data_IF_217144010877
#
_entry.id   IF_217144010877
#
_cell.length_a   1.000
_cell.length_b   1.000
_cell.length_c   1.000
_cell.angle_alpha   90.00
_cell.angle_beta   90.00
_cell.angle_gamma   90.00
#
_symmetry.space_group_name_H-M   'P 1'
#
loop_
_entity.id
_entity.type
_entity.pdbx_description
1 polymer ?
#
# COMPACT_ATOMS: atom_id res chain seq x y z
N UNK A 1 0.21 -27.21 10.64
CA UNK A 1 0.66 -25.54 10.51
C UNK A 1 0.04 -25.62 9.22
N UNK A 2 -0.83 -24.03 8.85
CA UNK A 2 -1.43 -24.21 7.42
C UNK A 2 0.06 -23.24 6.95
N UNK A 3 -0.07 -23.51 5.57
CA UNK A 3 1.09 -23.10 4.36
C UNK A 3 0.64 -21.85 3.41
N UNK A 4 1.13 -20.88 3.54
CA UNK A 4 0.63 -19.79 2.65
C UNK A 4 1.73 -19.61 1.66
N UNK A 5 1.60 -19.36 0.39
CA UNK A 5 2.22 -19.01 -0.20
C UNK A 5 2.09 -17.63 -0.88
N UNK A 6 2.94 -16.57 -0.39
CA UNK A 6 2.74 -14.93 -0.98
C UNK A 6 2.78 -14.65 -2.07
N UNK A 7 2.60 -14.13 -3.09
CA UNK A 7 3.12 -14.09 -4.53
C UNK A 7 3.10 -12.57 -4.59
N UNK A 8 4.28 -11.59 -4.75
CA UNK A 8 4.72 -10.29 -5.21
C UNK A 8 5.35 -10.23 -6.37
N UNK A 9 5.45 -8.91 -7.09
CA UNK A 9 6.11 -8.97 -8.25
C UNK A 9 7.99 -8.93 -7.99
N UNK A 10 8.27 -8.07 -6.69
CA UNK A 10 9.62 -8.63 -6.07
C UNK A 10 9.11 -8.88 -4.69
N UNK A 11 10.43 -8.98 -4.14
CA UNK A 11 10.86 -8.93 -2.78
C UNK A 11 10.75 -7.80 -2.45
N UNK A 12 9.65 -7.32 -1.16
CA UNK A 12 9.18 -6.41 -0.26
C UNK A 12 10.32 -5.64 -0.20
N UNK A 13 9.72 -4.15 -0.80
CA UNK A 13 11.19 -2.81 -0.56
C UNK A 13 10.62 -1.79 0.66
N UNK A 14 11.23 -1.06 0.20
CA UNK A 14 11.70 0.03 1.54
C UNK A 14 9.79 0.54 1.91
N UNK A 15 9.25 1.26 1.00
CA UNK A 15 7.46 1.46 1.05
C UNK A 15 6.87 0.35 1.27
N UNK A 16 7.32 -0.96 1.31
CA UNK A 16 6.58 -2.34 1.47
C UNK A 16 6.79 -2.72 2.46
N UNK A 17 6.82 -2.32 3.55
CA UNK A 17 7.12 -2.44 5.26
C UNK A 17 5.74 -3.98 5.83
N UNK A 18 4.89 -3.42 5.62
CA UNK A 18 3.89 -4.12 5.96
C UNK A 18 3.46 -5.59 5.71
N UNK A 19 4.43 -5.71 4.49
CA UNK A 19 4.52 -7.68 4.14
C UNK A 19 5.68 -8.38 4.95
N UNK A 20 6.68 -7.60 5.30
CA UNK A 20 7.67 -8.06 6.23
C UNK A 20 6.87 -8.04 7.34
N UNK A 21 6.15 -7.00 8.09
CA UNK A 21 5.60 -6.78 9.88
C UNK A 21 4.49 -8.41 9.09
N UNK A 22 3.55 -8.41 8.43
CA UNK A 22 2.24 -9.28 7.79
C UNK A 22 3.28 -11.10 7.89
N UNK A 23 4.26 -11.03 6.90
CA UNK A 23 4.76 -12.86 7.27
C UNK A 23 5.90 -12.70 8.68
N UNK A 24 6.42 -11.80 9.68
CA UNK A 24 6.64 -12.15 10.76
C UNK A 24 5.56 -12.42 11.55
N UNK A 25 4.01 -11.61 11.50
CA UNK A 25 3.25 -11.59 12.55
C UNK A 25 2.21 -13.15 12.32
N UNK A 26 2.44 -13.39 10.88
CA UNK A 26 2.23 -15.20 11.09
C UNK A 26 2.88 -16.31 11.25
N UNK A 27 3.97 -16.02 11.13
CA UNK A 27 5.17 -16.68 11.61
C UNK A 27 4.69 -17.04 13.10
N UNK A 28 4.95 -16.00 13.18
CA UNK A 28 4.76 -16.17 15.03
C UNK A 28 3.27 -16.52 15.38
N UNK A 29 2.53 -16.87 14.86
CA UNK A 29 1.49 -17.69 15.33
C UNK A 29 0.76 -18.68 14.19
N UNK A 30 2.08 -19.76 14.09
CA UNK A 30 2.21 -21.20 13.97
C UNK A 30 1.63 -21.13 12.34
N UNK A 31 1.86 -20.01 11.77
CA UNK A 31 1.72 -20.34 9.62
C UNK A 31 3.30 -20.12 9.26
N UNK A 32 3.17 -21.63 8.32
CA UNK A 32 4.31 -21.60 7.32
C UNK A 32 4.03 -20.37 6.36
N UNK A 33 4.82 -19.37 6.25
CA UNK A 33 4.73 -18.26 5.16
C UNK A 33 6.31 -18.49 4.07
N UNK A 34 5.84 -18.76 2.29
CA UNK A 34 6.44 -19.14 1.27
C UNK A 34 6.33 -17.80 0.38
N UNK A 35 7.71 -16.92 0.13
CA UNK A 35 7.43 -15.99 -0.96
C UNK A 35 7.78 -16.02 -1.97
N UNK A 36 6.65 -15.91 -3.17
CA UNK A 36 7.28 -16.31 -4.55
C UNK A 36 7.53 -15.00 -5.36
N UNK A 37 8.18 -14.83 -5.50
CA UNK A 37 8.88 -13.76 -6.50
C UNK A 37 8.98 -13.94 -8.24
N UNK A 38 8.42 -12.77 -9.02
CA UNK A 38 8.53 -13.41 -10.44
C UNK A 38 9.66 -12.29 -10.62
N UNK A 39 10.27 -11.50 -10.34
CA UNK A 39 11.97 -10.75 -10.18
C UNK A 39 12.91 -10.94 -8.62
N UNK A 40 14.11 -11.10 -9.26
CA UNK A 40 14.98 -11.63 -8.11
C UNK A 40 15.62 -10.81 -7.36
N UNK A 41 15.68 -10.58 -5.85
CA UNK A 41 15.93 -9.19 -5.45
C UNK A 41 17.12 -8.70 -5.70
N UNK A 42 16.90 -6.87 -5.63
CA UNK A 42 18.41 -6.20 -6.20
C UNK A 42 19.19 -6.37 -5.69
N UNK A 43 19.22 -6.93 -4.16
CA UNK A 43 20.20 -6.91 -3.19
C UNK A 43 20.23 -7.99 -2.35
N UNK A 44 20.65 -8.35 -1.46
CA UNK A 44 20.74 -10.08 -0.37
C UNK A 44 19.66 -9.07 0.45
N UNK A 45 18.45 -8.86 0.26
CA UNK A 45 17.93 -8.51 1.64
C UNK A 45 17.01 -9.50 2.42
N UNK A 46 17.55 -10.12 3.83
CA UNK A 46 17.28 -10.86 4.86
C UNK A 46 15.58 -10.30 4.61
N UNK A 47 14.56 -11.66 4.35
CA UNK A 47 13.36 -11.93 5.14
C UNK A 47 13.63 -13.07 5.66
N UNK A 48 12.43 -12.72 6.60
CA UNK A 48 12.07 -13.84 7.50
C UNK A 48 11.39 -15.28 7.21
N UNK A 49 11.71 -15.55 5.75
CA UNK A 49 10.40 -16.68 5.02
C UNK A 49 11.28 -17.24 4.26
N UNK A 50 11.20 -18.52 3.21
CA UNK A 50 11.82 -19.05 2.19
C UNK A 50 11.20 -17.80 1.36
N UNK A 51 12.27 -17.90 -0.02
CA UNK A 51 12.28 -17.16 -0.92
C UNK A 51 12.07 -17.57 -1.97
N UNK A 52 11.07 -18.29 -3.47
CA UNK A 52 11.32 -18.78 -4.52
C UNK A 52 10.91 -17.81 -5.30
N UNK A 53 12.57 -17.44 -6.48
CA UNK A 53 12.09 -16.70 -6.99
C UNK A 53 11.74 -17.14 -9.02
N UNK A 54 11.01 -16.69 -9.55
CA UNK A 54 10.68 -17.38 -11.13
C UNK A 54 12.00 -17.71 -11.76
N UNK A 55 12.39 -18.72 -12.45
CA UNK A 55 12.56 -19.23 -13.69
C UNK A 55 13.17 -17.70 -14.55
N UNK A 56 14.18 -17.33 -14.87
CA UNK A 56 14.17 -15.89 -16.27
C UNK A 56 13.96 -16.78 -17.52
N UNK A 57 12.73 -16.58 -17.87
CA UNK A 57 12.47 -16.54 -19.34
C UNK A 57 12.72 -15.54 -20.23
N UNK A 58 13.48 -14.53 -19.70
CA UNK A 58 14.22 -13.61 -20.32
C UNK A 58 15.39 -13.53 -20.73
N UNK A 59 16.19 -13.47 -21.50
CA UNK A 59 17.63 -13.72 -21.78
C UNK A 59 18.32 -14.11 -23.44
N UNK A 60 19.79 -14.45 -23.44
CA UNK A 60 20.22 -14.90 -24.62
C UNK A 60 19.05 -16.58 -25.04
N UNK A 61 18.82 -16.98 -25.91
CA UNK A 61 18.25 -18.28 -26.36
C UNK A 61 18.69 -19.53 -25.82
N UNK A 62 20.38 -19.76 -25.11
CA UNK A 62 20.42 -20.97 -24.57
C UNK A 62 19.80 -20.69 -23.34
N UNK A 63 20.24 -19.79 -22.25
CA UNK A 63 19.51 -19.68 -20.77
C UNK A 63 18.27 -19.90 -21.09
N UNK A 64 17.32 -19.21 -22.15
CA UNK A 64 15.73 -19.59 -22.44
C UNK A 64 15.95 -21.03 -22.00
N UNK A 65 16.30 -21.82 -23.12
CA UNK A 65 16.20 -23.26 -23.27
C UNK A 65 16.70 -24.04 -21.99
N UNK A 66 17.22 -23.89 -21.03
CA UNK A 66 17.93 -24.15 -20.11
C UNK A 66 16.52 -24.15 -19.11
N UNK A 67 16.26 -22.89 -19.08
CA UNK A 67 15.12 -22.57 -18.11
C UNK A 67 13.92 -23.32 -18.63
N UNK A 68 13.45 -23.47 -19.49
CA UNK A 68 12.10 -23.87 -20.12
C UNK A 68 12.71 -25.63 -19.75
N UNK A 69 13.75 -26.55 -20.26
CA UNK A 69 13.35 -27.61 -19.98
C UNK A 69 13.53 -27.80 -18.42
N UNK A 70 14.34 -27.35 -17.35
CA UNK A 70 13.99 -27.30 -16.34
C UNK A 70 12.60 -27.03 -15.79
N UNK A 71 11.97 -26.09 -16.36
CA UNK A 71 10.22 -25.72 -15.59
C UNK A 71 9.75 -26.83 -16.63
N UNK A 72 9.71 -27.71 -17.65
CA UNK A 72 9.00 -28.97 -17.84
C UNK A 72 9.28 -30.11 -17.06
N UNK A 73 10.38 -30.56 -16.71
CA UNK A 73 11.16 -31.71 -15.71
C UNK A 73 10.04 -31.38 -14.40
N UNK A 74 9.90 -30.31 -14.11
CA UNK A 74 9.29 -30.16 -12.65
C UNK A 74 8.07 -29.97 -12.99
N UNK A 75 7.32 -29.81 -14.18
CA UNK A 75 5.87 -29.95 -14.27
C UNK A 75 5.67 -31.21 -14.42
N UNK A 76 6.47 -32.30 -14.69
CA UNK A 76 6.31 -33.71 -15.37
C UNK A 76 6.16 -34.57 -14.01
N UNK A 77 7.45 -33.79 -13.13
CA UNK A 77 7.92 -34.71 -11.64
C UNK A 77 7.41 -34.41 -10.56
N UNK A 78 7.22 -33.15 -10.51
CA UNK A 78 7.03 -32.88 -9.60
C UNK A 78 5.04 -32.26 -9.22
N UNK A 79 5.04 -32.23 -10.02
CA UNK A 79 3.04 -31.33 -10.37
C UNK A 79 2.52 -31.69 -11.61
N UNK A 80 2.22 -33.19 -11.99
CA UNK A 80 1.88 -33.66 -13.78
C UNK A 80 0.41 -33.09 -12.96
N UNK A 81 -0.71 -33.98 -12.21
CA UNK A 81 -1.86 -33.47 -11.73
C UNK A 81 -2.31 -32.10 -11.55
N UNK A 82 -1.58 -31.29 -11.07
CA UNK A 82 -1.71 -29.86 -11.01
C UNK A 82 -1.64 -29.35 -12.59
N UNK A 83 -0.60 -29.79 -13.35
CA UNK A 83 -0.50 -29.06 -14.39
C UNK A 83 -1.48 -29.61 -14.94
N UNK A 84 -2.11 -30.75 -15.45
CA UNK A 84 -3.01 -31.29 -15.94
C UNK A 84 -4.00 -30.24 -15.98
N UNK A 85 -4.70 -30.06 -14.37
CA UNK A 85 -5.83 -29.52 -14.50
C UNK A 85 -5.75 -27.69 -14.39
N UNK A 86 -4.71 -27.27 -14.08
CA UNK A 86 -4.54 -25.85 -14.49
C UNK A 86 -4.49 -25.71 -16.15
N UNK A 87 -4.17 -26.35 -16.82
CA UNK A 87 -4.47 -26.19 -18.47
C UNK A 87 -5.72 -26.50 -18.83
N UNK A 88 -6.57 -27.55 -18.30
CA UNK A 88 -8.36 -27.55 -18.41
C UNK A 88 -8.98 -26.74 -18.17
N UNK A 89 -8.43 -26.32 -16.76
CA UNK A 89 -9.11 -25.27 -16.43
C UNK A 89 -8.52 -23.85 -17.33
N UNK A 90 -7.69 -23.63 -17.71
CA UNK A 90 -7.24 -21.95 -18.38
C UNK A 90 -8.09 -22.41 -19.74
N UNK A 91 -7.81 -23.47 -20.54
CA UNK A 91 -8.80 -24.20 -21.34
C UNK A 91 -10.15 -23.34 -21.73
N UNK A 92 -10.92 -24.30 -20.40
CA UNK A 92 -12.44 -23.35 -19.82
C UNK A 92 -12.47 -22.01 -19.99
N UNK A 93 -12.06 -21.62 -19.40
CA UNK A 93 -11.92 -20.14 -19.99
C UNK A 93 -11.72 -19.54 -21.03
N UNK A 94 -11.39 -20.41 -22.12
CA UNK A 94 -11.21 -19.73 -23.71
C UNK A 94 -9.76 -19.38 -23.76
N UNK A 95 -9.00 -19.52 -22.80
CA UNK A 95 -7.45 -18.95 -23.08
C UNK A 95 -7.31 -19.75 -24.55
N UNK A 96 -6.08 -19.50 -25.21
CA UNK A 96 -5.39 -20.05 -26.46
C UNK A 96 -4.19 -20.93 -25.51
N UNK A 97 -4.05 -21.99 -26.67
CA UNK A 97 -3.03 -23.20 -26.15
C UNK A 97 -1.90 -22.48 -25.87
N UNK A 98 -1.38 -21.62 -26.79
CA UNK A 98 0.40 -21.62 -26.28
C UNK A 98 0.36 -20.59 -25.27
N UNK A 99 -1.12 -19.83 -24.74
CA UNK A 99 -1.03 -19.31 -23.44
C UNK A 99 -1.29 -19.83 -22.04
N UNK A 100 -1.89 -20.96 -22.46
CA UNK A 100 -2.33 -22.43 -21.98
C UNK A 100 -0.71 -23.13 -21.02
N UNK A 101 0.57 -22.78 -22.09
CA UNK A 101 1.58 -23.74 -21.95
C UNK A 101 2.18 -22.21 -21.25
N UNK A 102 2.28 -20.97 -21.80
CA UNK A 102 2.97 -19.77 -20.80
C UNK A 102 2.69 -19.99 -19.72
N UNK A 103 1.62 -20.03 -19.43
CA UNK A 103 0.93 -20.62 -17.90
C UNK A 103 1.52 -21.52 -17.15
N UNK A 104 1.29 -22.40 -17.34
CA UNK A 104 2.02 -24.04 -16.91
C UNK A 104 4.26 -23.29 -17.11
N UNK A 105 4.52 -23.07 -17.93
CA UNK A 105 6.25 -22.69 -17.55
C UNK A 105 6.59 -21.56 -16.59
N UNK A 106 5.94 -20.31 -16.56
CA UNK A 106 5.37 -19.35 -15.75
C UNK A 106 5.51 -19.41 -14.65
N UNK A 107 4.61 -20.37 -13.78
CA UNK A 107 3.90 -21.20 -12.64
C UNK A 107 4.32 -21.96 -12.17
N UNK A 108 5.38 -23.12 -12.43
CA UNK A 108 5.18 -23.96 -12.03
C UNK A 108 6.07 -24.28 -10.86
N UNK A 109 6.66 -22.94 -10.34
CA UNK A 109 7.69 -22.72 -9.15
C UNK A 109 7.08 -22.78 -8.24
N UNK A 110 5.67 -22.15 -8.47
CA UNK A 110 4.60 -22.23 -7.08
C UNK A 110 3.93 -23.60 -7.03
N UNK A 111 3.73 -24.00 -8.27
CA UNK A 111 2.54 -25.12 -8.24
C UNK A 111 3.89 -26.67 -7.77
N UNK A 112 5.07 -25.91 -7.24
CA UNK A 112 5.59 -27.59 -7.45
C UNK A 112 5.48 -27.77 -5.46
N UNK A 113 4.95 -26.67 -4.90
CA UNK A 113 4.46 -26.73 -3.35
C UNK A 113 3.17 -26.85 -3.22
N UNK A 114 3.25 -27.62 -2.36
CA UNK A 114 1.61 -27.64 -1.26
C UNK A 114 1.83 -26.67 -0.41
N UNK A 115 0.50 -25.68 -1.04
CA UNK A 115 -0.26 -25.18 -0.13
C UNK A 115 -1.73 -24.95 0.51
N UNK A 116 -1.99 -24.45 1.59
CA UNK A 116 -3.44 -24.59 1.95
C UNK A 116 -3.64 -23.10 1.38
N UNK A 117 -3.10 -21.93 1.38
CA UNK A 117 -3.64 -20.24 0.59
C UNK A 117 -2.43 -20.27 -0.52
N UNK A 118 -3.09 -20.03 -1.69
CA UNK A 118 -2.34 -18.75 -2.50
C UNK A 118 -2.72 -17.75 -2.45
N UNK A 119 -2.16 -16.92 -1.92
CA UNK A 119 -2.56 -15.37 -1.59
C UNK A 119 -1.38 -14.45 -2.79
N UNK A 120 -1.89 -13.82 -3.49
CA UNK A 120 -1.70 -12.87 -4.38
C UNK A 120 -1.91 -11.11 -3.61
N UNK A 121 -0.39 -10.76 -3.77
CA UNK A 121 -0.12 -9.33 -2.57
C UNK A 121 -1.08 -7.85 -3.51
N UNK A 122 -1.01 -8.00 -4.55
CA UNK A 122 -1.98 -7.40 -5.78
C UNK A 122 -3.01 -7.69 -6.52
N UNK A 123 -3.70 -6.95 -6.82
CA UNK A 123 -5.11 -7.64 -7.38
C UNK A 123 -4.25 -7.66 -8.99
N UNK A 124 -3.17 -6.87 -9.60
CA UNK A 124 -2.67 -6.99 -10.99
C UNK A 124 -1.54 -8.24 -10.82
N UNK A 125 -1.29 -8.54 -9.68
CA UNK A 125 -0.50 -10.05 -9.81
C UNK A 125 -1.28 -11.43 -10.03
N UNK A 126 -2.51 -11.21 -9.70
CA UNK A 126 -3.17 -12.62 -10.19
C UNK A 126 -3.98 -12.45 -11.28
N UNK A 127 -3.85 -11.25 -11.76
CA UNK A 127 -4.38 -11.60 -13.44
C UNK A 127 -3.46 -12.57 -14.44
N UNK A 128 -3.81 -13.60 -15.06
CA UNK A 128 -3.65 -14.50 -15.49
C UNK A 128 -3.37 -15.66 -14.86
N UNK A 129 -3.37 -15.37 -13.50
CA UNK A 129 -3.12 -16.74 -12.61
C UNK A 129 -4.02 -17.18 -11.49
N UNK A 130 -5.82 -16.50 -12.48
CA UNK A 130 -6.85 -16.75 -11.87
C UNK A 130 -7.18 -18.66 -11.47
N UNK A 131 -6.46 -19.41 -12.17
CA UNK A 131 -6.95 -20.81 -11.87
C UNK A 131 -6.07 -21.76 -11.24
N UNK A 132 -4.95 -20.98 -10.56
CA UNK A 132 -3.62 -21.66 -10.11
C UNK A 132 -3.81 -22.26 -8.79
N UNK A 133 -4.54 -20.90 -8.01
CA UNK A 133 -4.77 -21.49 -6.46
C UNK A 133 -6.34 -23.10 -6.82
N UNK A 134 -7.08 -23.09 -7.46
CA UNK A 134 -7.82 -24.06 -7.73
C UNK A 134 -7.27 -25.25 -8.18
N UNK A 135 -5.83 -25.11 -9.34
CA UNK A 135 -4.85 -26.59 -9.54
C UNK A 135 -4.18 -27.14 -8.58
N UNK A 136 -3.90 -26.47 -7.42
CA UNK A 136 -3.36 -26.83 -6.31
C UNK A 136 -4.24 -26.99 -5.16
N UNK A 137 -5.56 -26.84 -5.46
CA UNK A 137 -6.42 -27.27 -4.04
C UNK A 137 -6.06 -26.34 -2.97
N UNK A 138 -5.77 -25.06 -3.06
CA UNK A 138 -5.83 -24.13 -2.45
C UNK A 138 -6.43 -23.35 -2.53
N UNK A 139 -6.82 -22.41 -1.42
CA UNK A 139 -7.66 -21.31 -1.18
C UNK A 139 -7.05 -20.20 -1.84
N UNK A 140 -7.50 -19.53 -2.81
CA UNK A 140 -7.49 -18.10 -3.09
C UNK A 140 -7.72 -16.90 -2.53
N UNK A 141 -6.52 -16.06 -2.51
CA UNK A 141 -6.38 -15.01 -1.57
C UNK A 141 -5.64 -13.77 -2.60
N UNK A 142 -6.28 -12.20 -2.44
CA UNK A 142 -5.96 -11.14 -3.38
C UNK A 142 -6.34 -10.08 -2.81
N UNK A 143 -4.99 -9.62 -2.43
CA UNK A 143 -5.63 -8.26 -1.79
C UNK A 143 -5.32 -6.78 -3.21
N UNK A 144 -6.09 -6.12 -3.00
CA UNK A 144 -6.06 -4.72 -3.46
C UNK A 144 -5.54 -3.35 -2.56
N UNK A 145 -4.91 -2.56 -2.87
CA UNK A 145 -4.27 -1.78 -2.40
C UNK A 145 -4.56 -0.52 -2.63
N UNK A 146 -4.80 0.40 -3.72
CA UNK A 146 -5.70 1.14 -4.52
C UNK A 146 -4.71 1.47 -5.86
N UNK A 147 -3.62 1.36 -6.08
CA UNK A 147 -3.13 1.54 -7.69
C UNK A 147 -3.92 -0.06 -8.32
N UNK A 148 -3.58 -1.04 -7.71
CA UNK A 148 -4.29 -2.15 -8.52
C UNK A 148 -5.97 -1.64 -8.93
N UNK A 149 -6.43 -1.42 -7.83
CA UNK A 149 -8.01 -1.00 -8.39
C UNK A 149 -8.25 -0.09 -9.23
N UNK A 150 -7.73 0.97 -8.32
CA UNK A 150 -7.79 2.03 -9.33
C UNK A 150 -7.76 3.15 -10.64
N UNK A 151 -6.29 2.71 -10.45
CA UNK A 151 -5.59 2.95 -11.77
C UNK A 151 -5.04 1.89 -12.97
N UNK A 152 -4.67 0.78 -12.32
CA UNK A 152 -4.51 -0.62 -13.58
C UNK A 152 -5.10 -1.11 -14.35
N UNK A 153 -6.58 -0.97 -13.73
CA UNK A 153 -7.74 -1.17 -14.94
C UNK A 153 -8.16 0.07 -16.05
N UNK A 154 -7.21 1.16 -15.74
CA UNK A 154 -7.71 2.48 -16.65
C UNK A 154 -7.09 1.85 -18.24
N UNK A 155 -6.24 1.03 -17.98
CA UNK A 155 -5.51 0.84 -19.35
C UNK A 155 -5.99 -0.18 -20.30
N UNK A 156 -7.38 -1.11 -19.54
CA UNK A 156 -7.67 -2.32 -20.41
C UNK A 156 -8.91 -2.29 -19.40
N UNK A 157 -9.54 -2.16 -20.27
CA UNK A 157 -11.63 -2.86 -20.27
C UNK A 157 -11.56 -4.44 -19.60
N UNK A 158 -12.48 -4.61 -18.38
CA UNK A 158 -12.82 -6.13 -17.77
C UNK A 158 -11.57 -6.41 -17.06
N UNK A 159 -10.60 -5.73 -16.76
CA UNK A 159 -9.05 -5.99 -16.51
C UNK A 159 -9.41 -7.26 -15.22
N UNK A 160 -10.04 -7.41 -14.16
CA UNK A 160 -10.30 -8.30 -13.39
C UNK A 160 -11.97 -8.89 -13.33
N UNK A 161 -12.16 -9.30 -14.67
CA UNK A 161 -13.96 -10.08 -14.91
C UNK A 161 -13.63 -11.41 -14.57
N UNK A 162 -12.65 -11.74 -14.98
CA UNK A 162 -12.07 -13.38 -14.99
C UNK A 162 -11.79 -13.71 -13.49
N UNK A 163 -11.30 -12.56 -12.98
CA UNK A 163 -10.85 -13.05 -11.25
C UNK A 163 -12.18 -13.07 -10.41
N UNK A 164 -12.92 -12.31 -10.39
CA UNK A 164 -14.29 -11.25 -10.05
C UNK A 164 -15.38 -13.41 -10.51
N UNK A 165 -15.30 -13.83 -11.14
CA UNK A 165 -15.99 -14.77 -11.57
C UNK A 165 -15.51 -16.34 -10.73
N UNK A 166 -14.16 -16.06 -10.15
CA UNK A 166 -13.54 -17.38 -9.35
C UNK A 166 -13.85 -16.68 -7.74
N UNK A 167 -13.38 -18.30 -6.95
CA UNK A 167 -13.78 -18.37 -6.06
C UNK A 167 -12.06 -18.00 -5.03
N UNK A 168 -12.45 -16.51 -4.91
CA UNK A 168 -11.75 -16.15 -4.25
C UNK A 168 -11.91 -15.19 -2.87
N UNK A 169 -11.26 -15.32 -1.75
CA UNK A 169 -11.31 -14.44 -0.85
C UNK A 169 -10.42 -12.99 -1.17
N UNK A 170 -11.25 -11.78 -0.62
CA UNK A 170 -10.77 -10.49 -0.90
C UNK A 170 -10.13 -9.59 0.35
N UNK A 171 -8.81 -9.14 0.32
CA UNK A 171 -8.39 -8.06 1.15
C UNK A 171 -8.11 -6.91 0.49
N UNK A 172 -9.26 -6.24 1.17
CA UNK A 172 -8.72 -4.20 0.71
C UNK A 172 -8.44 -3.67 2.31
N UNK A 173 -8.24 -2.32 2.23
CA UNK A 173 -7.62 -1.34 2.81
C UNK A 173 -8.79 -0.50 3.94
N UNK A 174 -9.54 -0.35 3.30
CA UNK A 174 -10.66 0.61 3.63
C UNK A 174 -12.20 0.05 3.47
N UNK A 175 -12.99 0.42 3.55
CA UNK A 175 -14.56 0.30 3.84
C UNK A 175 -15.38 0.80 2.27
N UNK A 176 -14.34 1.79 1.82
CA UNK A 176 -14.61 2.11 0.65
C UNK A 176 -14.46 1.10 -0.96
N UNK A 177 -13.08 0.70 -0.77
CA UNK A 177 -12.39 -0.48 -1.46
C UNK A 177 -13.27 -1.59 -1.46
N UNK A 178 -13.78 -1.68 0.05
CA UNK A 178 -14.85 -2.89 -0.64
C UNK A 178 -16.16 -2.72 -1.14
N UNK A 179 -16.58 -1.28 -0.51
CA UNK A 179 -18.21 -0.68 -1.68
C UNK A 179 -17.83 -0.59 -2.88
N UNK A 180 -16.48 -0.63 -3.37
CA UNK A 180 -16.58 -0.56 -4.85
C UNK A 180 -15.69 -1.78 -5.61
N UNK A 181 -15.06 -3.07 -4.96
CA UNK A 181 -16.01 -4.60 -5.59
C UNK A 181 -16.75 -4.75 -5.75
N UNK A 182 -17.71 -4.64 -4.68
CA UNK A 182 -18.88 -4.85 -4.27
C UNK A 182 -19.57 -3.99 -5.36
N UNK A 183 -19.53 -2.90 -5.74
CA UNK A 183 -20.13 -2.13 -7.33
C UNK A 183 -19.37 -3.05 -8.39
N UNK A 184 -18.36 -3.82 -8.30
CA UNK A 184 -18.21 -4.91 -9.78
C UNK A 184 -18.53 -5.88 -9.64
N UNK A 185 -19.70 -6.41 -8.78
CA UNK A 185 -20.25 -8.00 -8.58
C UNK A 185 -19.57 -8.76 -7.79
N UNK A 186 -18.32 -8.34 -7.20
CA UNK A 186 -18.09 -8.92 -5.64
C UNK A 186 -18.84 -9.40 -4.71
N UNK A 187 -19.22 -10.78 -4.34
CA UNK A 187 -19.96 -10.61 -2.81
C UNK A 187 -19.29 -10.09 -1.80
N UNK A 188 -19.86 -9.91 -1.00
CA UNK A 188 -19.56 -8.58 0.13
C UNK A 188 -19.32 -9.19 1.10
N UNK A 189 -19.48 -10.83 1.10
CA UNK A 189 -18.85 -12.00 2.47
C UNK A 189 -17.45 -12.30 1.94
N UNK A 190 -17.22 -12.22 0.65
CA UNK A 190 -15.84 -12.76 0.62
C UNK A 190 -14.66 -11.41 0.27
N UNK A 191 -15.19 -10.33 0.55
CA UNK A 191 -14.41 -9.00 1.11
C UNK A 191 -14.21 -8.85 2.52
N UNK A 192 -12.78 -8.69 2.96
CA UNK A 192 -12.10 -8.40 4.23
C UNK A 192 -11.56 -7.20 4.48
N UNK A 193 -12.24 -6.37 5.21
CA UNK A 193 -11.53 -5.13 5.47
C UNK A 193 -10.49 -5.44 6.55
N UNK A 194 -9.52 -5.06 6.06
CA UNK A 194 -7.85 -5.14 7.13
C UNK A 194 -6.95 -4.40 6.30
N UNK A 195 -7.35 -3.06 7.94
CA UNK A 195 -6.81 -1.54 7.18
C UNK A 195 -4.94 -1.99 7.90
N UNK A 196 -4.37 -0.72 7.13
CA UNK A 196 -2.83 -0.92 7.42
C UNK A 196 -2.85 -0.41 8.94
N UNK A 197 -1.68 -0.90 9.64
CA UNK A 197 -1.45 -0.59 10.68
C UNK A 197 0.11 -0.34 11.05
N UNK A 198 0.71 0.58 11.84
CA UNK A 198 2.00 0.83 12.69
C UNK A 198 2.32 0.49 13.70
N UNK A 199 3.83 0.69 14.24
CA UNK A 199 4.71 0.67 15.15
C UNK A 199 4.01 1.53 16.08
N UNK A 200 3.16 1.48 16.91
CA UNK A 200 2.80 2.43 17.94
C UNK A 200 3.54 3.17 19.07
N UNK A 201 4.52 1.64 19.21
CA UNK A 201 5.98 1.74 20.31
C UNK A 201 7.46 2.83 19.43
N UNK A 202 7.12 2.52 18.29
CA UNK A 202 7.95 3.82 17.78
C UNK A 202 7.20 5.07 17.30
N UNK A 203 6.29 5.44 16.74
CA UNK A 203 5.35 6.57 16.56
C UNK A 203 4.84 6.80 18.08
N UNK A 204 5.39 7.70 19.29
CA UNK A 204 4.80 7.52 20.22
C UNK A 204 4.81 9.23 20.69
N UNK A 205 3.63 9.68 20.77
CA UNK A 205 3.62 11.30 20.94
C UNK A 205 4.77 11.68 21.93
N UNK A 206 5.59 12.65 21.43
CA UNK A 206 6.42 13.55 22.79
C UNK A 206 6.25 15.05 22.78
N UNK A 207 6.17 15.44 23.87
CA UNK A 207 6.37 16.15 24.12
C UNK A 207 6.85 17.74 23.19
N UNK A 208 6.57 18.32 22.21
CA UNK A 208 6.90 19.18 21.70
C UNK A 208 6.68 20.90 22.37
N UNK A 209 6.57 21.25 22.85
CA UNK A 209 5.76 22.49 23.39
C UNK A 209 7.20 23.83 22.22
N UNK A 210 7.04 24.02 21.36
CA UNK A 210 7.71 25.49 20.87
C UNK A 210 6.54 25.84 20.44
N UNK A 211 6.93 27.07 21.15
CA UNK A 211 5.90 28.60 20.95
C UNK A 211 6.46 29.32 19.58
N UNK A 212 6.86 28.87 18.74
CA UNK A 212 7.24 29.48 17.71
C UNK A 212 5.85 30.25 16.77
N UNK A 213 6.29 31.09 16.08
CA UNK A 213 5.06 32.13 15.38
C UNK A 213 5.04 31.82 13.72
N UNK A 214 6.27 30.70 13.53
CA UNK A 214 6.74 30.11 12.34
C UNK A 214 5.47 28.86 12.68
N UNK A 215 4.99 28.34 11.43
CA UNK A 215 3.68 27.10 11.33
C UNK A 215 4.71 25.99 10.54
N UNK A 216 5.20 24.64 11.15
CA UNK A 216 5.99 23.90 10.48
C UNK A 216 5.34 22.59 9.68
N UNK A 217 4.45 22.98 8.70
CA UNK A 217 3.83 22.15 7.80
C UNK A 217 4.94 20.69 7.72
N UNK A 218 4.54 19.41 7.27
CA UNK A 218 5.28 18.37 6.77
C UNK A 218 4.18 17.22 6.33
N UNK A 219 4.65 16.78 5.03
CA UNK A 219 4.30 15.46 4.55
C UNK A 219 5.47 14.50 4.01
N UNK A 220 4.98 13.83 4.04
CA UNK A 220 5.85 12.52 3.67
C UNK A 220 5.45 11.50 2.96
N UNK A 221 5.95 11.44 1.62
CA UNK A 221 5.26 10.97 0.53
C UNK A 221 6.65 10.48 -0.42
N UNK A 222 5.88 9.69 -1.31
CA UNK A 222 6.57 9.38 -2.83
C UNK A 222 6.20 10.49 -3.42
N UNK A 223 7.29 11.05 -4.09
CA UNK A 223 7.17 12.35 -5.28
C UNK A 223 6.52 11.41 -6.33
N UNK A 224 5.19 11.72 -6.36
CA UNK A 224 4.31 11.08 -7.17
C UNK A 224 3.18 12.14 -7.71
N UNK A 225 2.84 12.35 -8.96
CA UNK A 225 1.86 12.87 -9.21
C UNK A 225 0.79 12.89 -8.12
N UNK A 226 -0.24 11.80 -8.15
CA UNK A 226 -0.97 11.24 -7.06
C UNK A 226 -1.18 11.58 -5.60
N UNK A 227 0.01 12.04 -5.16
CA UNK A 227 0.32 12.64 -3.82
C UNK A 227 -0.76 14.00 -3.56
N UNK A 228 -0.83 14.42 -4.84
CA UNK A 228 -1.20 15.67 -4.84
C UNK A 228 -0.21 16.84 -4.52
N UNK A 229 0.82 16.81 -4.95
CA UNK A 229 1.95 17.44 -3.71
C UNK A 229 2.02 19.13 -4.56
N UNK A 230 1.92 19.12 -5.56
CA UNK A 230 1.66 20.25 -7.05
C UNK A 230 0.51 20.99 -6.08
N UNK A 231 -0.87 20.88 -5.90
CA UNK A 231 -1.93 21.61 -5.26
C UNK A 231 -1.35 22.02 -3.14
N UNK A 232 -0.65 21.21 -3.19
CA UNK A 232 -0.23 21.41 -1.92
C UNK A 232 0.80 22.52 -1.80
N UNK A 233 1.76 22.79 -2.76
CA UNK A 233 2.12 23.86 -2.98
C UNK A 233 1.61 25.14 -3.18
N UNK A 234 0.43 24.91 -4.37
CA UNK A 234 -0.54 26.29 -4.51
C UNK A 234 -1.18 26.75 -3.49
N UNK A 235 -1.36 25.37 -1.87
CA UNK A 235 -2.16 26.09 -0.87
C UNK A 235 -1.07 27.22 -0.37
N UNK A 236 0.33 25.91 0.04
CA UNK A 236 1.30 27.06 0.83
C UNK A 236 1.39 28.69 0.04
N UNK A 237 1.58 28.68 -1.05
CA UNK A 237 1.96 30.06 -2.02
C UNK A 237 0.07 30.86 -1.58
N UNK A 238 -0.62 30.35 -1.09
CA UNK A 238 -1.83 30.96 -0.59
C UNK A 238 -1.41 31.63 0.45
N UNK A 239 -1.51 30.72 1.15
CA UNK A 239 -0.41 31.36 3.02
C UNK A 239 0.18 32.41 3.31
N UNK A 240 1.13 32.08 1.73
CA UNK A 240 2.17 33.05 1.85
C UNK A 240 1.34 34.95 1.61
N UNK A 241 0.42 34.34 0.22
CA UNK A 241 0.42 35.64 0.06
C UNK A 241 -0.82 36.39 1.24
N UNK A 242 -1.70 35.43 2.18
CA UNK A 242 -1.96 35.76 3.72
C UNK A 242 -1.39 36.12 4.23
N UNK A 243 -0.08 36.35 4.36
CA UNK A 243 0.94 36.69 5.61
C UNK A 243 1.21 35.63 6.69
N UNK A 244 0.64 34.27 6.24
CA UNK A 244 1.44 33.36 7.29
C UNK A 244 2.64 32.90 7.01
N UNK A 245 3.27 33.28 8.26
CA UNK A 245 4.63 32.73 8.14
C UNK A 245 4.70 30.92 8.59
N UNK A 246 5.08 30.10 7.47
CA UNK A 246 5.45 28.63 7.53
C UNK A 246 6.69 28.41 7.13
N UNK A 247 6.75 27.04 7.51
CA UNK A 247 7.84 26.47 6.82
C UNK A 247 7.35 24.70 6.35
N UNK A 248 7.32 24.34 5.20
CA UNK A 248 6.68 23.13 4.79
C UNK A 248 8.07 22.27 4.35
N UNK A 249 7.89 21.41 4.85
CA UNK A 249 8.94 20.02 5.08
C UNK A 249 8.05 18.73 3.85
N UNK A 250 9.23 18.63 2.78
CA UNK A 250 8.85 17.24 2.86
C UNK A 250 9.45 16.06 2.35
N UNK A 251 9.96 15.16 2.99
CA UNK A 251 9.83 13.89 3.17
C UNK A 251 9.73 13.12 2.40
N UNK A 252 10.93 12.54 1.41
CA UNK A 252 10.91 11.17 0.36
C UNK A 252 11.32 11.18 -0.91
N UNK A 253 11.45 10.55 -2.21
CA UNK A 253 11.90 10.83 -2.98
C UNK A 253 10.88 10.25 -4.48
N UNK A 254 11.09 10.45 -5.58
CA UNK A 254 10.18 10.05 -6.91
C UNK A 254 10.33 10.78 -8.21
N UNK A 255 9.62 10.44 -9.31
CA UNK A 255 10.47 11.74 -10.84
C UNK A 255 9.59 12.50 -10.41
N UNK A 256 8.61 12.96 -9.32
CA UNK A 256 8.15 14.22 -9.77
C UNK A 256 9.15 15.65 -9.13
N UNK A 257 10.48 15.34 -8.33
CA UNK A 257 11.25 16.47 -7.79
C UNK A 257 11.45 17.41 -8.28
N UNK A 258 11.92 17.26 -9.66
CA UNK A 258 12.30 18.61 -10.43
C UNK A 258 10.98 19.06 -10.82
N UNK A 259 9.69 18.75 -11.15
CA UNK A 259 9.00 19.52 -11.24
C UNK A 259 8.10 20.11 -10.11
N UNK A 260 8.60 19.56 -9.06
CA UNK A 260 7.83 20.12 -7.84
C UNK A 260 8.89 21.48 -7.21
N UNK A 261 10.16 21.24 -7.53
CA UNK A 261 10.90 22.39 -7.03
C UNK A 261 11.12 23.47 -8.39
N UNK A 262 10.83 23.27 -9.43
CA UNK A 262 9.79 24.44 -10.36
C UNK A 262 9.60 24.84 -10.04
N UNK A 263 7.86 24.33 -9.57
CA UNK A 263 6.65 25.03 -9.10
C UNK A 263 6.82 25.62 -7.96
N UNK A 264 7.65 25.21 -6.71
CA UNK A 264 7.71 26.15 -5.85
C UNK A 264 8.49 27.61 -6.24
N UNK A 265 9.28 27.05 -7.18
CA UNK A 265 10.11 28.77 -7.85
C UNK A 265 9.24 29.40 -8.20
N UNK A 266 8.12 28.94 -9.27
CA UNK A 266 7.26 29.89 -10.04
C UNK A 266 5.95 30.52 -9.46
N UNK A 267 6.20 30.14 -7.90
CA UNK A 267 4.77 29.72 -6.86
C UNK A 267 5.52 30.91 -5.93
N UNK A 268 6.82 31.32 -6.15
CA UNK A 268 7.08 31.95 -4.71
C UNK A 268 7.67 31.72 -3.55
N UNK A 269 7.92 30.58 -3.41
CA UNK A 269 7.92 29.81 -2.10
C UNK A 269 8.95 29.27 -1.84
N UNK A 270 10.06 28.66 -2.49
CA UNK A 270 11.32 27.85 -2.75
C UNK A 270 11.79 28.09 -1.41
N UNK A 271 11.69 29.40 -0.81
CA UNK A 271 12.62 29.30 0.47
C UNK A 271 11.80 28.81 1.74
N UNK A 272 10.50 29.09 1.69
CA UNK A 272 9.41 28.34 2.75
C UNK A 272 9.62 26.76 2.75
N UNK A 273 10.20 26.03 1.50
CA UNK A 273 9.35 24.61 1.05
C UNK A 273 11.18 24.06 1.02
N UNK A 274 11.14 23.12 1.91
CA UNK A 274 12.36 21.66 1.91
C UNK A 274 11.99 20.56 1.56
N UNK A 275 12.61 20.17 0.42
CA UNK A 275 12.62 18.68 0.11
C UNK A 275 13.58 17.95 0.29
N UNK A 276 13.75 16.96 1.79
CA UNK A 276 14.69 16.72 2.33
C UNK A 276 15.42 15.24 2.03
N UNK A 277 14.64 14.63 0.85
CA UNK A 277 14.97 13.35 -0.11
C UNK A 277 14.34 12.04 1.15
N UNK A 278 14.45 11.00 0.89
CA UNK A 278 14.33 10.07 1.94
C UNK A 278 14.69 10.04 2.98
N UNK A 279 13.97 9.89 4.32
CA UNK A 279 14.69 9.63 5.44
C UNK A 279 14.18 7.88 6.03
N UNK A 280 15.36 8.11 7.19
CA UNK A 280 14.79 6.51 7.85
C UNK A 280 13.76 6.74 8.93
N UNK A 281 12.79 5.68 9.30
CA UNK A 281 12.14 5.93 10.11
C UNK A 281 11.90 6.84 11.30
N UNK A 282 13.36 6.92 12.01
CA UNK A 282 13.84 7.33 13.22
C UNK A 282 13.89 8.89 12.90
N UNK A 283 14.68 9.24 11.91
CA UNK A 283 14.61 10.60 11.43
C UNK A 283 12.84 10.95 11.08
N UNK A 284 12.55 10.54 10.39
CA UNK A 284 10.55 10.81 10.54
C UNK A 284 10.25 11.20 11.09
N UNK A 285 10.25 10.35 12.57
CA UNK A 285 10.10 10.80 13.82
C UNK A 285 10.47 11.56 14.44
N UNK A 286 11.73 12.29 14.25
CA UNK A 286 11.92 13.65 14.93
C UNK A 286 11.40 15.18 13.77
N UNK A 287 10.93 14.89 12.72
CA UNK A 287 10.90 15.35 11.59
C UNK A 287 9.26 15.46 12.13
N UNK A 288 8.10 14.77 12.45
CA UNK A 288 7.24 14.97 13.26
C UNK A 288 6.85 15.60 14.67
N UNK A 289 8.25 15.19 15.27
CA UNK A 289 7.96 15.73 16.63
C UNK A 289 8.66 17.37 16.43
N UNK A 290 9.06 18.10 15.67
CA UNK A 290 9.18 19.13 14.98
C UNK A 290 8.50 19.56 14.03
N UNK A 291 7.23 19.25 14.06
CA UNK A 291 5.89 19.98 13.41
C UNK A 291 4.94 20.22 14.13
N UNK A 292 3.96 21.36 13.43
CA UNK A 292 2.62 21.31 14.18
C UNK A 292 1.50 20.68 13.10
N UNK A 293 1.50 20.20 11.88
CA UNK A 293 0.41 20.26 10.96
C UNK A 293 0.81 19.37 10.20
N UNK A 294 0.52 18.06 9.95
CA UNK A 294 0.59 17.36 9.08
C UNK A 294 0.06 17.44 7.57
N UNK A 295 -0.28 17.21 6.51
CA UNK A 295 -0.48 17.69 5.34
C UNK A 295 -0.77 16.15 4.75
N UNK A 296 -1.49 15.31 4.10
CA UNK A 296 -1.39 14.37 2.99
C UNK A 296 -2.87 14.79 2.06
N UNK A 297 -2.65 15.42 1.11
CA UNK A 297 -3.59 16.21 0.31
C UNK A 297 -3.49 15.37 -1.60
N UNK A 298 -3.71 14.05 -0.74
CA UNK A 298 -3.32 13.63 -2.14
C UNK A 298 -4.60 13.03 -2.94
N UNK A 299 -4.52 12.85 -4.30
CA UNK A 299 -5.55 12.70 -5.77
C UNK A 299 -6.05 11.15 -5.60
N UNK A 300 -5.02 10.31 -5.32
CA UNK A 300 -5.20 8.87 -5.48
C UNK A 300 -5.30 7.97 -4.40
N UNK A 301 -5.61 7.69 -3.48
CA UNK A 301 -4.90 7.15 -2.03
C UNK A 301 -5.98 5.66 -1.69
N UNK A 302 -4.98 4.62 -1.70
CA UNK A 302 -5.92 3.40 -0.68
C UNK A 302 -6.17 3.36 0.40
N UNK A 303 -5.07 3.93 1.56
CA UNK A 303 -4.80 4.08 2.55
C UNK A 303 -3.60 4.63 2.98
N UNK A 304 -3.35 5.45 4.47
CA UNK A 304 -2.34 6.32 4.06
C UNK A 304 -1.27 6.07 5.76
N UNK A 305 -0.40 5.26 5.91
CA UNK A 305 0.54 4.91 6.93
C UNK A 305 0.95 6.10 7.62
N UNK A 306 1.45 6.85 6.52
CA UNK A 306 1.92 8.09 7.36
C UNK A 306 1.09 9.22 8.03
N UNK A 307 -0.09 9.48 7.80
CA UNK A 307 -1.18 10.17 8.00
C UNK A 307 -1.14 8.96 9.81
N UNK A 308 -1.31 7.81 9.71
CA UNK A 308 -1.64 7.27 10.97
C UNK A 308 -0.31 7.25 11.88
N UNK A 309 1.00 7.43 11.48
CA UNK A 309 1.95 7.66 12.48
C UNK A 309 2.11 9.09 12.60
N UNK A 310 1.79 10.39 12.01
CA UNK A 310 1.27 11.84 12.31
C UNK A 310 0.69 11.80 13.44
N UNK A 311 -0.72 11.08 12.91
CA UNK A 311 -1.65 11.28 14.04
C UNK A 311 -1.14 10.43 15.58
N UNK A 312 -0.90 9.11 15.60
CA UNK A 312 0.09 8.57 16.45
C UNK A 312 0.95 9.47 17.32
N UNK A 313 1.63 10.54 16.60
CA UNK A 313 2.74 11.44 17.21
C UNK A 313 2.23 12.59 17.74
N UNK A 314 0.92 13.09 17.49
CA UNK A 314 -0.11 13.99 17.72
C UNK A 314 0.01 15.13 16.88
N UNK A 315 0.26 14.98 16.08
CA UNK A 315 0.17 16.33 14.93
C UNK A 315 -1.15 16.55 14.83
N UNK A 316 -1.88 17.67 14.45
CA UNK A 316 -2.78 18.02 13.62
C UNK A 316 -2.66 17.64 12.30
N UNK A 317 -3.57 16.70 11.51
CA UNK A 317 -3.79 16.67 10.37
C UNK A 317 -4.77 16.79 9.43
N UNK A 318 -4.38 17.31 8.60
CA UNK A 318 -5.01 17.57 7.04
C UNK A 318 -4.99 16.99 6.06
N UNK A 319 -6.52 15.91 5.31
CA UNK A 319 -5.81 15.09 4.44
C UNK A 319 -6.98 15.66 3.44
N UNK A 320 -6.79 14.96 2.01
CA UNK A 320 -7.94 15.15 0.93
C UNK A 320 -8.98 14.07 0.97
N UNK A 321 -9.97 14.28 0.74
CA UNK A 321 -10.93 13.32 0.35
C UNK A 321 -10.71 12.04 -0.51
N UNK A 322 -9.47 12.29 -0.92
CA UNK A 322 -8.87 10.55 -2.02
C UNK A 322 -9.50 9.19 -1.10
N UNK A 323 -10.35 8.23 -2.56
CA UNK A 323 -10.62 6.71 -1.56
C UNK A 323 -10.32 6.69 0.10
N UNK A 324 -9.91 5.62 0.28
CA UNK A 324 -9.55 5.37 1.24
C UNK A 324 -8.61 6.53 2.42
N UNK A 325 -8.40 6.89 1.71
CA UNK A 325 -7.20 8.28 2.74
C UNK A 325 -8.48 9.50 3.28
N UNK A 326 -9.54 9.23 3.39
CA UNK A 326 -10.44 9.67 4.20
C UNK A 326 -10.56 9.00 5.44
N UNK A 327 -10.75 7.54 5.21
CA UNK A 327 -11.12 6.91 6.53
C UNK A 327 -9.98 6.61 7.39
N UNK A 328 -8.90 7.34 7.17
CA UNK A 328 -7.52 7.90 8.07
C UNK A 328 -8.07 8.28 8.65
N UNK A 329 -8.82 9.78 8.65
CA UNK A 329 -8.78 10.81 9.64
C UNK A 329 -10.23 11.02 9.79
N UNK A 330 -11.21 11.35 11.01
CA UNK A 330 -12.75 11.23 10.84
C UNK A 330 -12.47 12.52 11.20
N UNK A 331 -12.89 13.58 10.23
CA UNK A 331 -13.52 14.92 9.92
C UNK A 331 -14.01 15.86 11.65
N UNK A 332 -13.39 16.67 11.74
CA UNK A 332 -13.47 17.78 12.84
C UNK A 332 -13.17 16.74 14.15
N UNK A 333 -12.92 15.71 14.10
CA UNK A 333 -12.37 14.80 15.33
C UNK A 333 -11.13 14.51 15.84
N UNK A 334 -10.37 13.81 15.02
CA UNK A 334 -9.38 13.29 14.84
C UNK A 334 -8.00 14.29 13.53
N UNK A 335 -8.88 15.12 13.28
CA UNK A 335 -8.11 15.68 12.32
C UNK A 335 -9.46 16.30 11.07
N UNK A 336 -8.66 16.84 9.88
CA UNK A 336 -10.02 17.79 8.79
C UNK A 336 -9.79 16.99 7.55
N UNK A 337 -11.12 16.63 7.22
CA UNK A 337 -11.10 16.06 5.47
C UNK A 337 -11.50 17.15 4.49
N UNK A 338 -10.24 17.43 3.57
CA UNK A 338 -10.88 18.56 2.56
C UNK A 338 -11.24 17.95 1.22
N UNK A 339 -12.16 18.59 0.13
CA UNK A 339 -12.19 18.00 -1.01
C UNK A 339 -11.04 18.19 -1.65
N UNK A 340 -10.19 16.92 -2.59
CA UNK A 340 -9.20 17.51 -3.30
C UNK A 340 -8.99 17.93 -4.47
N UNK A 341 -8.10 18.72 -4.61
CA UNK A 341 -7.70 19.58 -6.11
C UNK A 341 -8.48 20.83 -5.68
N UNK A 342 -8.54 21.53 -4.62
CA UNK A 342 -9.02 22.83 -3.96
C UNK A 342 -7.79 23.18 -2.91
N UNK A 343 -6.90 23.81 -3.64
CA UNK A 343 -5.93 24.81 -2.99
C UNK A 343 -5.95 25.50 -1.75
N UNK A 344 -6.93 26.68 -2.40
CA UNK A 344 -7.64 27.34 -1.70
C UNK A 344 -8.45 26.69 -0.39
N UNK A 345 -8.98 25.65 -0.10
CA UNK A 345 -9.71 25.16 0.96
C UNK A 345 -8.45 24.62 2.35
N UNK A 346 -7.48 24.28 1.28
CA UNK A 346 -6.32 23.67 2.39
C UNK A 346 -5.81 24.91 2.69
N UNK A 347 -6.00 26.25 2.17
CA UNK A 347 -4.89 27.08 2.58
C UNK A 347 -5.70 27.19 3.73
N UNK A 348 -6.64 27.45 3.23
CA UNK A 348 -8.03 28.09 4.81
C UNK A 348 -8.05 27.40 5.57
N UNK A 349 -8.13 26.16 5.71
CA UNK A 349 -7.99 25.00 6.96
C UNK A 349 -6.74 25.16 7.71
N UNK A 350 -5.43 24.97 6.72
CA UNK A 350 -4.61 24.74 7.52
C UNK A 350 -4.27 26.55 8.53
N UNK A 351 -4.46 27.59 7.78
CA UNK A 351 -4.82 28.91 8.56
C UNK A 351 -5.68 28.67 9.69
N UNK A 352 -6.90 28.27 9.67
CA UNK A 352 -7.88 28.21 10.55
C UNK A 352 -7.11 27.26 11.75
N UNK A 353 -6.79 26.01 12.00
CA UNK A 353 -5.73 25.43 12.37
C UNK A 353 -4.83 26.52 13.66
N UNK A 354 -4.17 27.75 13.37
CA UNK A 354 -3.60 28.38 13.49
C UNK A 354 -4.11 29.10 15.00
N UNK A 355 -5.94 29.49 14.39
CA UNK A 355 -7.15 30.14 15.44
C UNK A 355 -7.46 29.11 16.38
N UNK A 356 -7.53 27.81 16.07
CA UNK A 356 -8.28 27.05 16.99
C UNK A 356 -8.00 27.01 18.71
N UNK A 357 -8.76 27.20 19.49
CA UNK A 357 -8.23 27.23 20.77
C UNK A 357 -7.45 26.30 21.10
N UNK A 358 -6.68 25.93 22.21
CA UNK A 358 -5.35 25.03 22.92
C UNK A 358 -6.43 23.93 23.12
N UNK A 359 -7.54 24.32 23.72
CA UNK A 359 -8.82 22.85 24.24
C UNK A 359 -8.87 21.76 23.42
N UNK A 360 -9.13 22.80 22.07
CA UNK A 360 -9.68 22.02 20.82
C UNK A 360 -8.52 21.32 20.40
N UNK A 361 -7.57 21.90 20.22
CA UNK A 361 -6.65 21.41 19.47
C UNK A 361 -5.96 19.99 20.68
N UNK A 362 -5.75 20.18 21.52
CA UNK A 362 -5.39 19.01 22.59
C UNK A 362 -6.36 18.09 22.65
N UNK A 363 -8.00 18.21 22.17
CA UNK A 363 -8.67 17.57 22.21
C UNK A 363 -8.62 16.70 20.96
N UNK A 364 -9.00 17.45 19.76
CA UNK A 364 -8.52 16.60 18.27
C UNK A 364 -6.72 15.67 18.50
N UNK A 365 -6.11 16.06 18.81
CA UNK A 365 -4.78 15.20 18.89
C UNK A 365 -5.06 14.15 19.86
N UNK A 366 -5.83 14.32 21.02
CA UNK A 366 -5.72 12.92 22.16
C UNK A 366 -6.77 12.07 21.52
N UNK A 367 -7.95 12.76 21.09
CA UNK A 367 -8.56 11.35 20.20
C UNK A 367 -8.47 11.03 18.79
N UNK A 368 -7.03 11.61 18.34
CA UNK A 368 -6.63 11.01 16.86
C UNK A 368 -5.35 10.10 17.58
N UNK A 369 -4.63 10.15 18.37
CA UNK A 369 -3.30 9.65 19.67
C UNK A 369 -4.72 8.08 19.90
N UNK A 370 -5.55 8.11 20.81
CA UNK A 370 -6.23 7.07 21.47
C UNK A 370 -6.67 6.17 20.35
N UNK A 371 -7.06 6.65 19.10
CA UNK A 371 -7.91 6.44 18.01
C UNK A 371 -6.75 5.32 16.94
N UNK A 372 -5.66 5.76 17.38
CA UNK A 372 -4.91 5.05 16.48
C UNK A 372 -3.99 4.14 17.13
N UNK A 373 -4.20 3.55 18.51
CA UNK A 373 -3.59 3.03 19.31
C UNK A 373 -4.21 1.61 19.70
N UNK A 374 -6.01 2.23 19.81
CA UNK A 374 -6.80 1.35 19.19
C UNK A 374 -7.06 0.78 17.93
N UNK A 375 -7.06 0.67 17.09
CA UNK A 375 -7.54 0.98 15.84
C UNK A 375 -6.41 -0.02 14.64
N UNK A 376 -5.73 0.82 14.80
CA UNK A 376 -4.71 0.89 13.44
C UNK A 376 -2.94 0.53 14.43
N UNK A 377 -3.06 -0.47 15.63
CA UNK A 377 -1.88 -1.39 16.00
C UNK A 377 -1.75 -2.52 15.29
N UNK A 378 -0.32 -3.28 15.01
CA UNK A 378 -0.07 -3.89 14.47
C UNK A 378 -0.22 -5.75 15.40
N UNK A 379 -0.84 -5.26 16.40
CA UNK A 379 -1.57 -6.85 17.30
C UNK A 379 -2.69 -7.12 16.16
N UNK A 380 -3.82 -6.10 16.17
CA UNK A 380 -4.86 -6.16 16.10
C UNK A 380 -5.19 -6.34 14.61
N UNK A 381 -4.22 -5.67 13.64
CA UNK A 381 -3.81 -6.28 11.95
C UNK A 381 -3.38 -7.97 12.00
N UNK A 382 -2.24 -8.01 13.16
CA UNK A 382 -2.05 -9.15 13.37
C UNK A 382 -3.19 -10.63 13.23
N UNK A 383 -4.20 -10.58 14.18
CA UNK A 383 -6.01 -10.66 14.98
C UNK A 383 -6.38 -10.83 13.69
N UNK A 384 -6.79 -9.71 12.69
CA UNK A 384 -7.42 -9.69 11.90
C UNK A 384 -7.06 -10.81 10.57
N UNK A 385 -5.85 -10.75 10.57
CA UNK A 385 -4.84 -11.75 9.34
C UNK A 385 -5.25 -12.96 10.05
N UNK A 386 -4.96 -13.73 11.13
CA UNK A 386 -5.07 -14.46 11.65
C UNK A 386 -6.51 -15.54 11.32
N UNK A 387 -7.30 -14.75 11.67
CA UNK A 387 -8.87 -14.98 11.52
C UNK A 387 -9.14 -15.05 9.45
N UNK A 388 -8.50 -14.18 8.89
CA UNK A 388 -8.37 -14.36 7.72
C UNK A 388 -8.15 -15.69 6.94
N UNK A 389 -7.01 -16.29 7.82
CA UNK A 389 -6.64 -17.58 6.46
C UNK A 389 -7.22 -18.66 7.94
N UNK A 390 -7.56 -18.05 8.65
CA UNK A 390 -8.34 -19.31 10.09
C UNK A 390 -9.77 -19.63 9.03
N UNK A 391 -10.39 -18.89 8.30
CA UNK A 391 -11.85 -18.91 7.63
C UNK A 391 -11.74 -20.51 7.03
#
# INVERSE_FOLDING_TARGET
>A
MQRIGLVLLSVPGYSETFFRSKIKGLQANGFEVLLFVFYPPKKEEVLPCEVFVSPPFNGRIFSKSVSVFKALLQLVFSAPFRSKTLFELDRSDGKRWATCFKNLLSQQFIMSKKLDWLHFGFGTVAVGKENLAKAMRAKMAVSFRGFDLYLSPLNRENYYSLLFKKAVTYHVLSLEMKADLIAKGVDGTQIHVITPAIDTSLFKAGHSQTTSSTLRILTVARLHWKKGLEYTLEAMAVLKRRGVAFEYTVIGTGDELERLLFAAHQLGISAEVRFVGKQTPKAVKEYMIASDVYVQYSIQEGFCNAVLEAQAMGLLCVVSNAEGLAENVMDGITGFVIPKRKPEVLARTIEKLLYLPSHQKIGLKKTAINRVQKDFNVSKQREEFINFYGS
#
